data_IF_927698257952
#
_entry.id   IF_927698257952
#
_cell.length_a   1.000
_cell.length_b   1.000
_cell.length_c   1.000
_cell.angle_alpha   90.00
_cell.angle_beta   90.00
_cell.angle_gamma   90.00
#
_symmetry.space_group_name_H-M   'P 1'
#
loop_
_entity.id
_entity.type
_entity.pdbx_description
1 polymer ?
#
# COMPACT_ATOMS: atom_id res chain seq x y z
N UNK A 1 2.39 -0.21 36.92
CA UNK A 1 2.06 0.64 36.32
C UNK A 1 2.41 0.53 34.76
N UNK A 2 1.28 -0.05 34.30
CA UNK A 2 1.00 -0.87 33.10
C UNK A 2 -0.29 0.23 32.47
N UNK A 3 -0.73 0.45 31.06
CA UNK A 3 -1.61 0.67 30.43
C UNK A 3 -2.34 2.30 30.75
N UNK A 4 -1.53 3.17 29.10
CA UNK A 4 -1.80 3.62 28.63
C UNK A 4 -1.73 3.89 26.85
N UNK A 5 -1.16 2.81 26.41
CA UNK A 5 -0.98 2.43 25.64
C UNK A 5 -1.48 1.68 24.65
N UNK A 6 -2.52 1.33 24.94
CA UNK A 6 -3.69 0.37 24.60
C UNK A 6 -5.00 0.95 23.92
N UNK A 7 -5.15 2.22 23.86
CA UNK A 7 -6.26 2.50 23.35
C UNK A 7 -6.60 3.41 21.44
N UNK A 8 -5.84 2.72 20.91
CA UNK A 8 -5.69 3.56 19.51
C UNK A 8 -6.58 2.29 18.54
N UNK A 9 -7.37 2.28 17.91
CA UNK A 9 -8.56 1.63 16.86
C UNK A 9 -7.73 1.35 15.54
N UNK A 10 -8.47 0.48 15.18
CA UNK A 10 -7.71 0.54 13.69
C UNK A 10 -9.15 1.10 12.49
N UNK A 11 -9.06 1.79 11.43
CA UNK A 11 -9.95 2.86 11.19
C UNK A 11 -10.48 2.14 9.79
N UNK A 12 -11.56 1.79 9.50
CA UNK A 12 -12.53 1.21 8.44
C UNK A 12 -12.87 2.46 7.49
N UNK A 13 -12.11 3.03 6.38
CA UNK A 13 -12.09 3.90 5.18
C UNK A 13 -12.88 2.94 3.96
N UNK A 14 -13.31 4.41 3.14
CA UNK A 14 -14.06 3.90 1.61
C UNK A 14 -15.51 3.04 1.17
N UNK A 15 -16.11 3.13 2.75
CA UNK A 15 -17.51 2.80 2.80
C UNK A 15 -18.40 3.09 2.78
N UNK A 16 -18.56 4.35 2.65
CA UNK A 16 -19.41 5.66 3.34
C UNK A 16 -20.47 4.95 3.95
N UNK A 17 -21.98 5.21 3.55
CA UNK A 17 -22.92 4.79 4.28
C UNK A 17 -23.44 3.18 4.13
N UNK A 18 -22.31 2.38 3.54
CA UNK A 18 -22.66 1.29 3.74
C UNK A 18 -22.32 0.35 4.98
N UNK A 19 -23.30 0.98 6.01
CA UNK A 19 -23.56 0.14 7.37
C UNK A 19 -23.27 -1.00 7.55
N UNK A 20 -23.58 -2.35 6.75
CA UNK A 20 -23.58 -3.96 6.26
C UNK A 20 -21.90 -4.25 6.34
N UNK A 21 -21.37 -3.58 5.34
CA UNK A 21 -20.00 -4.46 4.96
C UNK A 21 -19.52 -3.98 5.69
N UNK A 22 -18.97 -2.76 6.40
CA UNK A 22 -18.21 -2.06 7.99
C UNK A 22 -18.30 -3.13 8.86
N UNK A 23 -19.50 -3.83 8.75
CA UNK A 23 -19.94 -4.35 10.26
C UNK A 23 -19.42 -5.70 10.27
N UNK A 24 -18.84 -6.70 8.75
CA UNK A 24 -18.19 -7.60 8.46
C UNK A 24 -17.16 -7.64 8.93
N UNK A 25 -16.19 -6.65 8.46
CA UNK A 25 -15.20 -6.31 8.61
C UNK A 25 -14.79 -5.93 10.37
N UNK A 26 -14.98 -5.32 10.98
CA UNK A 26 -14.98 -4.85 11.90
C UNK A 26 -15.24 -6.10 13.16
N UNK A 27 -16.45 -7.00 12.58
CA UNK A 27 -16.11 -7.90 13.30
C UNK A 27 -15.06 -9.03 13.12
N UNK A 28 -14.47 -9.40 11.92
CA UNK A 28 -13.07 -9.40 11.72
C UNK A 28 -12.19 -9.18 12.49
N UNK A 29 -11.70 -7.90 12.55
CA UNK A 29 -10.99 -7.42 13.64
C UNK A 29 -10.96 -7.32 15.04
N UNK A 30 -12.18 -7.96 15.45
CA UNK A 30 -12.41 -7.49 16.97
C UNK A 30 -12.42 -8.71 17.52
N UNK A 31 -12.94 -10.15 16.53
CA UNK A 31 -12.23 -11.15 16.92
C UNK A 31 -11.37 -12.00 16.93
N UNK A 32 -9.95 -11.12 16.39
CA UNK A 32 -8.85 -10.72 15.99
C UNK A 32 -8.18 -10.06 17.45
N UNK A 33 -8.93 -9.38 17.78
CA UNK A 33 -8.27 -8.83 19.38
C UNK A 33 -8.44 -7.55 19.04
N UNK A 34 -9.19 -6.78 17.54
CA UNK A 34 -8.17 -5.39 17.22
C UNK A 34 -9.64 -4.65 17.57
N UNK A 35 -9.28 -3.35 18.14
CA UNK A 35 -10.84 -2.78 18.15
C UNK A 35 -10.92 -1.85 17.10
N UNK A 36 -11.97 -1.75 15.98
CA UNK A 36 -12.00 -1.22 15.07
C UNK A 36 -13.81 -0.80 14.94
N UNK A 37 -13.38 0.48 14.40
CA UNK A 37 -14.70 1.36 14.09
C UNK A 37 -14.83 2.21 12.12
N UNK A 38 -15.92 2.09 11.27
CA UNK A 38 -15.89 2.79 10.11
C UNK A 38 -15.65 4.28 10.72
N UNK A 39 -14.90 5.22 10.16
CA UNK A 39 -14.25 6.29 10.09
C UNK A 39 -14.65 7.10 8.79
N UNK A 40 -14.57 8.81 8.49
CA UNK A 40 -14.63 9.27 7.46
C UNK A 40 -13.55 10.05 7.50
N UNK A 41 -12.88 10.38 6.29
CA UNK A 41 -11.02 10.76 6.21
C UNK A 41 -10.78 12.56 6.99
N UNK A 42 -12.17 13.21 7.03
CA UNK A 42 -12.59 14.50 8.11
C UNK A 42 -12.08 14.45 9.82
N UNK A 43 -12.71 12.86 9.96
CA UNK A 43 -11.75 12.75 11.77
C UNK A 43 -10.77 12.01 11.80
N UNK A 44 -9.70 11.58 10.59
CA UNK A 44 -8.56 11.50 10.88
C UNK A 44 -7.64 12.59 11.32
N UNK A 45 -7.48 14.02 10.96
CA UNK A 45 -7.04 14.70 11.60
C UNK A 45 -6.75 15.42 12.99
N UNK A 46 -8.17 14.96 13.81
CA UNK A 46 -7.81 15.21 15.10
C UNK A 46 -7.80 13.64 16.10
N UNK A 47 -7.63 12.51 15.44
CA UNK A 47 -7.72 11.43 16.68
C UNK A 47 -6.40 10.36 15.93
N UNK A 48 -5.85 10.32 15.00
CA UNK A 48 -5.50 10.09 14.82
C UNK A 48 -4.68 8.11 14.85
N UNK A 49 -5.35 7.01 14.19
CA UNK A 49 -5.51 5.83 14.19
C UNK A 49 -4.32 5.08 14.03
N UNK A 50 -4.36 3.72 14.97
CA UNK A 50 -3.42 2.94 14.53
C UNK A 50 -3.11 2.68 13.36
N UNK A 51 -3.73 2.80 12.46
CA UNK A 51 -3.69 2.04 11.43
C UNK A 51 -5.16 2.16 10.30
N UNK A 52 -5.05 2.27 8.89
CA UNK A 52 -6.50 2.44 8.08
C UNK A 52 -5.95 1.21 7.52
N UNK A 53 -7.76 0.86 7.35
CA UNK A 53 -8.35 -0.57 6.38
C UNK A 53 -8.98 0.38 5.55
N UNK A 54 -8.30 0.56 4.52
CA UNK A 54 -9.24 1.05 3.31
C UNK A 54 -9.53 0.21 2.03
N UNK A 55 -10.96 0.09 1.97
CA UNK A 55 -11.71 0.03 0.57
C UNK A 55 -11.33 -0.08 -0.21
N UNK A 56 -10.36 -0.34 -1.80
CA UNK A 56 -10.18 0.45 -2.64
C UNK A 56 -11.13 -0.87 -4.19
N UNK A 57 -12.03 -1.33 -3.13
CA UNK A 57 -12.75 -2.01 -4.44
C UNK A 57 -14.05 -1.15 -5.28
N UNK A 58 -14.16 -1.95 -6.38
CA UNK A 58 -15.49 -1.21 -7.70
C UNK A 58 -16.83 -0.81 -6.44
N UNK A 59 -16.83 -1.45 -5.36
CA UNK A 59 -18.18 -1.09 -4.32
C UNK A 59 -17.53 -0.12 -3.22
N UNK A 60 -16.67 0.40 -3.44
CA UNK A 60 -16.19 1.64 -2.63
C UNK A 60 -16.87 3.05 -3.14
N UNK A 61 -16.90 3.64 -2.20
CA UNK A 61 -17.40 5.10 -2.17
C UNK A 61 -16.64 6.19 -2.87
N UNK A 62 -15.11 6.17 -2.35
CA UNK A 62 -13.95 7.11 -2.88
C UNK A 62 -12.75 6.27 -2.18
N UNK A 63 -12.45 5.23 -2.18
CA UNK A 63 -11.49 4.39 -1.79
C UNK A 63 -9.85 5.57 -2.07
N UNK A 64 -9.78 5.37 -3.41
CA UNK A 64 -8.76 5.92 -4.34
C UNK A 64 -8.54 7.81 -3.83
N UNK A 65 -9.52 8.11 -4.06
CA UNK A 65 -9.69 9.21 -2.92
C UNK A 65 -9.02 9.70 -1.98
N UNK A 66 -9.79 9.25 -0.79
CA UNK A 66 -9.53 8.88 0.37
C UNK A 66 -7.81 8.31 0.65
N UNK A 67 -7.12 7.68 -0.42
CA UNK A 67 -6.07 7.10 -0.40
C UNK A 67 -4.54 8.46 -0.59
N UNK A 68 -5.54 9.03 -1.54
CA UNK A 68 -4.80 10.38 -2.23
C UNK A 68 -4.71 11.30 -1.32
N UNK A 69 -5.80 11.54 -0.83
CA UNK A 69 -5.84 12.74 -0.13
C UNK A 69 -4.77 12.53 1.85
N UNK A 70 -5.80 11.13 1.74
CA UNK A 70 -4.15 10.68 3.15
C UNK A 70 -2.34 10.61 2.71
N UNK A 71 -2.22 10.46 2.03
CA UNK A 71 -0.74 10.74 1.21
C UNK A 71 -0.41 11.65 1.23
N UNK A 72 -1.38 13.02 0.25
CA UNK A 72 -1.56 13.91 0.26
C UNK A 72 -0.92 15.22 1.08
N UNK A 73 -1.48 14.75 2.96
CA UNK A 73 -1.42 15.54 3.93
C UNK A 73 -0.42 15.07 4.69
N UNK A 74 0.52 15.97 5.67
CA UNK A 74 1.45 15.60 5.89
C UNK A 74 1.27 15.01 7.43
N UNK A 75 0.12 15.47 8.09
CA UNK A 75 -0.16 15.01 9.25
C UNK A 75 -0.47 13.56 8.84
N UNK A 76 -1.42 13.03 8.05
CA UNK A 76 -2.01 11.74 7.95
C UNK A 76 -0.94 10.83 6.83
N UNK A 77 -0.11 11.64 5.82
CA UNK A 77 0.62 10.77 5.10
C UNK A 77 1.46 9.42 5.47
N UNK A 78 2.04 9.46 6.95
CA UNK A 78 2.45 8.40 8.10
C UNK A 78 1.67 7.71 7.94
N UNK A 79 0.42 7.72 8.69
CA UNK A 79 -0.38 6.62 8.92
C UNK A 79 -0.26 4.98 8.04
N UNK A 80 -0.23 3.92 8.77
CA UNK A 80 -0.45 2.70 7.84
C UNK A 80 -1.34 2.57 7.01
N UNK A 81 -1.24 2.18 6.05
CA UNK A 81 -2.72 2.11 4.92
C UNK A 81 -2.47 0.57 5.02
N UNK A 82 -3.84 -0.23 4.87
CA UNK A 82 -3.84 -1.83 4.44
C UNK A 82 -4.76 -1.72 3.34
N UNK A 83 -4.43 -1.93 1.99
CA UNK A 83 -5.49 -2.03 1.27
C UNK A 83 -5.95 -3.55 0.91
N UNK A 84 -7.65 -3.43 1.22
CA UNK A 84 -8.23 -4.12 1.07
C UNK A 84 -9.17 -4.03 0.25
N UNK A 85 -9.69 -5.17 -0.92
CA UNK A 85 -10.56 -5.05 -1.75
C UNK A 85 -12.06 -6.36 -1.52
N UNK A 86 -13.17 -5.52 -1.19
CA UNK A 86 -14.41 -6.01 -0.50
C UNK A 86 -15.65 -6.41 -1.42
N UNK A 87 -15.95 -7.13 -1.50
CA UNK A 87 -17.30 -7.66 -2.31
C UNK A 87 -18.42 -7.09 -1.69
N UNK A 88 -19.65 -6.77 -2.80
CA UNK A 88 -20.41 -6.40 -2.40
C UNK A 88 -21.22 -6.47 -0.95
N UNK A 89 -21.12 -8.01 -0.49
CA UNK A 89 -21.28 -8.11 1.04
C UNK A 89 -20.37 -7.86 1.99
N UNK A 90 -19.28 -7.09 1.92
CA UNK A 90 -18.15 -7.04 2.75
C UNK A 90 -17.12 -7.80 3.08
N UNK A 91 -17.29 -8.93 2.36
CA UNK A 91 -16.05 -10.20 2.47
C UNK A 91 -14.54 -9.82 1.73
N UNK A 92 -13.97 -10.04 2.42
CA UNK A 92 -12.38 -9.50 1.91
C UNK A 92 -12.01 -10.62 0.85
N UNK A 93 -12.28 -10.16 -0.63
CA UNK A 93 -11.78 -10.65 -1.66
C UNK A 93 -10.12 -11.25 -1.81
N UNK A 94 -9.36 -9.66 -1.16
CA UNK A 94 -8.16 -9.97 -0.88
C UNK A 94 -7.23 -8.31 -0.37
N UNK A 95 -6.06 -8.88 -0.36
CA UNK A 95 -5.31 -7.57 0.49
C UNK A 95 -3.89 -7.75 -0.02
N UNK A 96 -3.60 -6.08 -0.60
CA UNK A 96 -2.25 -6.10 -1.08
C UNK A 96 -0.97 -5.33 0.20
N UNK A 97 0.06 -5.98 -0.25
CA UNK A 97 0.72 -5.72 0.99
C UNK A 97 2.00 -4.71 0.64
N UNK A 98 1.15 -3.56 0.45
CA UNK A 98 2.85 -2.47 0.22
C UNK A 98 3.09 -2.52 1.88
N UNK A 99 4.48 -1.77 1.19
CA UNK A 99 5.40 -1.27 2.24
C UNK A 99 4.74 -0.10 2.35
N UNK A 100 4.37 0.74 1.18
CA UNK A 100 3.98 2.24 1.45
C UNK A 100 3.58 2.58 0.21
N UNK A 101 2.87 4.35 -0.02
CA UNK A 101 2.99 4.94 -0.66
C UNK A 101 3.37 6.13 -0.86
N UNK A 102 3.98 6.81 -2.16
CA UNK A 102 4.37 7.84 -2.21
C UNK A 102 4.07 9.10 -2.89
N UNK A 103 3.52 10.13 -3.34
CA UNK A 103 2.98 11.25 -4.13
C UNK A 103 4.13 11.63 -5.22
N UNK A 104 3.48 11.63 -6.16
CA UNK A 104 4.58 12.31 -6.94
C UNK A 104 4.17 14.10 -7.31
N UNK A 105 5.33 14.80 -7.29
CA UNK A 105 6.51 14.81 -7.56
C UNK A 105 7.03 14.49 -5.57
N UNK A 106 7.83 13.30 -5.68
CA UNK A 106 8.41 12.62 -4.59
C UNK A 106 9.29 14.10 -3.41
N UNK A 107 8.97 13.93 -2.18
CA UNK A 107 9.25 14.84 -1.17
C UNK A 107 10.59 14.10 -0.84
N UNK A 108 11.92 13.61 -1.14
CA UNK A 108 13.10 13.81 -0.72
C UNK A 108 12.82 13.28 0.97
N UNK A 109 12.82 14.69 1.93
CA UNK A 109 13.34 14.54 3.22
C UNK A 109 12.12 13.16 3.69
N UNK A 110 10.77 13.30 3.26
CA UNK A 110 9.85 12.74 3.60
C UNK A 110 9.77 11.19 3.00
N UNK A 111 10.38 10.73 2.25
CA UNK A 111 11.07 9.35 1.62
C UNK A 111 12.42 9.14 2.67
N UNK A 112 13.24 9.53 2.80
CA UNK A 112 14.25 9.35 4.16
C UNK A 112 13.74 8.80 5.24
N UNK A 113 12.59 9.47 5.74
CA UNK A 113 12.17 9.85 7.02
C UNK A 113 11.49 8.24 7.07
N UNK A 114 11.09 7.48 6.01
CA UNK A 114 10.09 6.71 6.09
C UNK A 114 11.03 5.43 5.69
N UNK A 115 11.84 5.60 4.92
CA UNK A 115 12.43 4.30 4.55
C UNK A 115 13.51 4.21 6.14
N UNK A 116 13.83 5.35 6.69
CA UNK A 116 14.56 5.04 8.02
C UNK A 116 13.70 4.13 8.91
N UNK A 117 12.31 4.69 9.07
CA UNK A 117 11.34 4.25 10.10
C UNK A 117 11.04 2.41 9.74
N UNK A 118 11.42 2.25 8.19
CA UNK A 118 11.51 0.70 7.78
C UNK A 118 12.55 0.22 7.83
N UNK A 119 13.60 0.79 9.18
CA UNK A 119 15.05 0.36 8.96
C UNK A 119 15.71 0.20 7.84
N UNK A 120 14.99 0.35 6.57
CA UNK A 120 15.48 0.60 5.03
C UNK A 120 17.13 1.53 4.83
N UNK A 121 17.37 2.56 5.51
CA UNK A 121 18.65 3.72 5.56
C UNK A 121 19.78 2.65 6.57
N UNK A 122 19.32 2.19 7.73
CA UNK A 122 20.61 2.35 8.58
C UNK A 122 21.89 1.29 8.32
N UNK A 123 21.21 0.56 7.41
CA UNK A 123 22.86 -0.28 6.26
C UNK A 123 23.59 0.43 5.42
N UNK A 124 23.22 2.01 5.16
CA UNK A 124 23.65 2.45 4.19
C UNK A 124 25.50 2.72 4.25
N UNK A 125 26.33 1.90 5.38
CA UNK A 125 27.35 2.41 5.20
C UNK A 125 27.91 0.88 4.08
N UNK A 126 27.57 0.18 3.44
CA UNK A 126 27.91 -0.81 2.36
C UNK A 126 27.18 -0.21 0.84
N UNK A 127 28.40 0.05 0.20
CA UNK A 127 27.79 1.07 -0.94
C UNK A 127 27.42 0.61 -2.42
N UNK A 128 26.66 -0.74 -2.43
CA UNK A 128 26.17 -1.52 -3.27
C UNK A 128 25.10 -1.67 -3.24
N UNK A 129 23.54 -1.18 -2.51
CA UNK A 129 22.22 -1.60 -2.46
C UNK A 129 21.65 -1.12 -3.18
N UNK A 130 21.14 -2.01 -4.46
CA UNK A 130 20.43 -1.89 -5.53
C UNK A 130 18.97 -2.06 -5.34
N UNK A 131 18.56 -0.89 -5.71
CA UNK A 131 16.81 -0.35 -5.54
C UNK A 131 15.95 -0.83 -6.84
N UNK A 132 15.02 -1.02 -7.24
CA UNK A 132 14.62 -0.99 -8.55
C UNK A 132 13.18 0.06 -8.53
N UNK A 133 13.49 0.61 -9.56
CA UNK A 133 11.93 2.07 -10.48
C UNK A 133 11.59 1.48 -11.35
N UNK A 134 9.97 0.92 -11.32
CA UNK A 134 9.63 0.69 -12.42
C UNK A 134 8.40 1.63 -12.49
N UNK A 135 8.64 2.51 -13.67
CA UNK A 135 8.05 3.69 -14.23
C UNK A 135 8.26 3.43 -16.03
N UNK A 136 7.05 3.83 -16.66
CA UNK A 136 7.00 4.18 -18.11
C UNK A 136 7.90 4.53 -18.75
N UNK A 137 8.33 5.95 -18.34
CA UNK A 137 9.60 6.71 -19.13
C UNK A 137 10.69 7.19 -18.08
N UNK A 138 10.91 6.01 -16.95
CA UNK A 138 11.51 6.75 -15.64
C UNK A 138 11.08 7.41 -14.88
N UNK A 139 11.56 7.87 -13.61
CA UNK A 139 11.37 8.93 -12.67
C UNK A 139 12.71 9.46 -11.73
N UNK A 140 13.03 10.87 -13.05
CA UNK A 140 14.12 11.07 -12.01
C UNK A 140 14.41 11.71 -10.99
N UNK A 141 13.43 12.02 -10.30
CA UNK A 141 13.35 12.71 -9.04
C UNK A 141 12.93 11.96 -8.13
N UNK A 142 12.77 10.76 -8.24
CA UNK A 142 12.47 9.40 -7.58
C UNK A 142 14.40 8.71 -7.36
N UNK A 143 15.14 8.65 -8.54
CA UNK A 143 15.77 7.78 -8.66
C UNK A 143 17.00 9.04 -8.29
N UNK A 144 16.97 10.43 -8.06
CA UNK A 144 17.96 10.90 -7.49
C UNK A 144 18.05 10.89 -6.08
N UNK A 145 16.47 10.94 -5.82
CA UNK A 145 16.09 10.89 -3.72
C UNK A 145 17.08 9.93 -3.49
N UNK A 146 16.76 8.77 -4.23
CA UNK A 146 17.09 6.98 -3.65
C UNK A 146 18.85 7.22 -4.15
N UNK A 147 19.37 7.85 -4.97
CA UNK A 147 21.07 8.11 -5.06
C UNK A 147 21.30 8.88 -4.16
N UNK A 148 20.87 9.52 -3.52
CA UNK A 148 21.02 10.27 -2.26
C UNK A 148 21.02 9.73 -0.82
N UNK A 149 20.41 8.95 -0.79
CA UNK A 149 20.40 7.83 0.25
C UNK A 149 20.81 6.54 0.25
N UNK A 150 22.23 6.90 -1.09
CA UNK A 150 23.09 5.48 -1.10
C UNK A 150 22.55 4.36 -1.90
N UNK A 151 21.15 4.34 -2.55
CA UNK A 151 20.95 3.37 -3.23
C UNK A 151 21.29 3.50 -4.72
N UNK A 152 21.56 2.45 -5.48
CA UNK A 152 22.08 2.48 -6.79
C UNK A 152 20.93 2.08 -7.60
N UNK A 153 20.25 3.05 -8.18
CA UNK A 153 18.83 2.90 -8.98
C UNK A 153 19.36 1.85 -10.67
N UNK A 154 18.27 1.07 -10.71
CA UNK A 154 18.06 0.42 -11.91
C UNK A 154 16.31 0.68 -12.15
N UNK A 155 16.68 1.10 -13.41
CA UNK A 155 14.99 1.29 -14.39
C UNK A 155 14.59 0.44 -14.47
N UNK A 156 13.14 0.14 -14.54
CA UNK A 156 12.27 -0.74 -15.16
C UNK A 156 11.47 -0.30 -16.12
N UNK A 157 10.90 -0.16 -17.19
CA UNK A 157 10.05 0.39 -17.68
C UNK A 157 8.76 -0.03 -18.32
N UNK A 158 8.21 -1.46 -17.50
CA UNK A 158 7.34 -2.30 -17.69
C UNK A 158 7.51 -3.35 -16.89
N UNK A 159 6.21 -3.57 -16.46
CA UNK A 159 6.04 -4.80 -15.11
C UNK A 159 6.57 -5.85 -15.62
N UNK A 160 6.41 -6.28 -16.71
CA UNK A 160 7.41 -7.69 -17.23
C UNK A 160 8.82 -7.64 -16.74
N UNK A 161 9.19 -6.67 -17.04
CA UNK A 161 10.90 -6.14 -17.27
C UNK A 161 10.69 -5.73 -15.53
N UNK A 162 10.73 -5.03 -14.79
CA UNK A 162 10.92 -4.95 -13.72
C UNK A 162 10.57 -6.62 -12.82
N UNK A 163 9.83 -7.62 -13.12
CA UNK A 163 9.80 -8.41 -12.89
C UNK A 163 11.12 -9.36 -12.85
N UNK A 164 11.39 -9.46 -14.45
CA UNK A 164 12.46 -9.84 -14.50
C UNK A 164 13.95 -9.31 -13.88
N UNK A 165 14.08 -7.89 -13.58
CA UNK A 165 15.38 -7.47 -13.42
C UNK A 165 15.26 -7.66 -11.48
N UNK A 166 13.99 -7.63 -11.20
CA UNK A 166 14.07 -8.34 -9.55
C UNK A 166 14.33 -9.13 -9.30
N UNK A 167 13.95 -10.16 -10.35
CA UNK A 167 14.55 -11.94 -10.18
C UNK A 167 16.56 -11.59 -10.42
N UNK A 168 17.03 -10.80 -11.37
CA UNK A 168 18.33 -11.13 -11.60
C UNK A 168 18.70 -10.83 -10.95
N UNK A 169 18.74 -9.24 -10.33
CA UNK A 169 19.18 -8.02 -9.48
C UNK A 169 19.71 -8.10 -8.56
N UNK A 170 18.18 -8.89 -7.58
CA UNK A 170 17.47 -8.97 -6.22
C UNK A 170 18.33 -7.23 -5.63
N UNK A 171 17.09 -7.11 -5.89
CA UNK A 171 16.86 -5.29 -5.50
C UNK A 171 16.56 -5.16 -3.97
N UNK A 172 17.07 -4.36 -2.99
CA UNK A 172 16.73 -4.29 -1.70
C UNK A 172 15.45 -3.74 -1.53
N UNK A 173 15.17 -3.14 -2.65
CA UNK A 173 13.53 -2.31 -2.22
C UNK A 173 12.89 -2.31 -3.68
N UNK A 174 11.42 -2.11 -4.01
CA UNK A 174 10.95 -1.60 -5.36
C UNK A 174 10.30 -0.35 -5.04
N UNK A 175 10.04 0.13 -6.05
CA UNK A 175 9.19 1.52 -5.93
C UNK A 175 8.51 1.40 -7.60
N UNK A 176 7.44 0.99 -7.62
CA UNK A 176 6.48 1.23 -8.74
C UNK A 176 5.12 2.16 -8.84
N UNK A 177 5.48 2.76 -10.26
CA UNK A 177 4.19 3.62 -10.45
C UNK A 177 3.36 2.69 -10.85
N UNK A 178 2.09 3.65 -10.15
CA UNK A 178 0.79 2.96 -10.12
C UNK A 178 -0.22 1.67 -10.76
N UNK A 179 0.47 2.70 -12.52
CA UNK A 179 0.13 2.43 -13.66
C UNK A 179 1.19 1.89 -14.54
N UNK A 180 1.22 0.48 -15.08
CA UNK A 180 2.65 0.10 -16.10
C UNK A 180 1.80 0.48 -17.52
N UNK A 181 2.67 0.07 -18.52
CA UNK A 181 2.31 0.12 -19.80
C UNK A 181 1.37 -1.89 -20.02
N UNK A 182 2.02 -2.97 -18.79
CA UNK A 182 1.48 -3.98 -19.04
C UNK A 182 0.35 -4.34 -18.13
N UNK A 183 0.80 -3.48 -16.92
CA UNK A 183 0.04 -4.06 -15.84
C UNK A 183 -0.26 -3.18 -14.81
N UNK A 184 -0.95 -3.10 -13.97
CA UNK A 184 -1.07 -2.30 -12.64
C UNK A 184 0.42 -3.00 -11.82
N UNK A 185 0.59 -1.88 -10.93
CA UNK A 185 1.05 -2.04 -9.73
C UNK A 185 0.91 -3.31 -8.50
N UNK A 186 0.05 -3.59 -8.49
CA UNK A 186 -1.09 -4.61 -7.59
C UNK A 186 -0.65 -6.16 -8.50
N UNK A 187 -1.15 -6.09 -9.25
CA UNK A 187 -0.68 -7.09 -10.46
C UNK A 187 0.48 -7.22 -10.57
N UNK A 188 1.64 -6.35 -10.44
CA UNK A 188 3.43 -6.77 -10.09
C UNK A 188 3.50 -6.93 -9.20
N UNK A 189 2.71 -6.27 -7.89
CA UNK A 189 3.17 -6.96 -6.47
C UNK A 189 2.46 -8.70 -6.21
N UNK A 190 1.61 -8.66 -6.96
CA UNK A 190 0.73 -10.27 -6.70
C UNK A 190 2.45 -11.40 -7.57
N UNK A 191 2.28 -11.26 -8.65
CA UNK A 191 3.68 -11.53 -9.67
C UNK A 191 4.82 -11.51 -8.45
N UNK A 192 5.23 -10.69 -7.99
CA UNK A 192 6.35 -10.75 -7.09
C UNK A 192 5.86 -11.84 -5.68
N UNK A 193 4.86 -11.91 -5.24
CA UNK A 193 4.54 -13.03 -4.03
C UNK A 193 4.43 -14.19 -4.55
N UNK A 194 4.20 -14.54 -5.58
CA UNK A 194 4.36 -15.72 -6.35
C UNK A 194 5.44 -16.68 -6.23
N UNK A 195 7.15 -15.69 -5.72
CA UNK A 195 8.01 -16.29 -6.12
C UNK A 195 9.06 -15.94 -5.15
N UNK A 196 9.75 -17.35 -3.80
CA UNK A 196 10.42 -16.57 -2.89
C UNK A 196 11.65 -15.83 -2.89
N UNK A 197 12.07 -15.26 -3.89
CA UNK A 197 13.42 -14.65 -4.43
C UNK A 197 12.70 -13.03 -4.43
N UNK A 198 11.79 -12.82 -4.59
CA UNK A 198 10.64 -11.48 -4.85
C UNK A 198 9.46 -11.21 -3.44
N UNK A 199 9.23 -12.15 -3.45
CA UNK A 199 8.10 -12.11 -2.35
C UNK A 199 8.66 -11.41 -0.77
N UNK A 200 9.40 -11.12 -0.53
CA UNK A 200 10.07 -10.28 0.77
C UNK A 200 10.41 -8.78 0.56
N UNK A 201 10.76 -8.75 -0.85
CA UNK A 201 11.19 -7.19 -1.22
C UNK A 201 10.03 -6.25 -0.74
N UNK A 202 10.41 -4.89 -0.19
CA UNK A 202 9.59 -3.98 0.47
C UNK A 202 8.94 -3.37 -1.01
N UNK A 203 7.84 -3.18 -1.29
CA UNK A 203 7.09 -2.94 -2.11
C UNK A 203 6.24 -1.65 -2.24
N UNK A 204 6.89 -0.74 -2.58
CA UNK A 204 6.00 0.88 -3.03
C UNK A 204 5.65 1.37 -3.57
N UNK A 205 4.55 2.39 -4.10
CA UNK A 205 3.48 2.73 -5.01
C UNK A 205 3.75 4.11 -5.10
N UNK A 206 4.29 4.27 -6.17
CA UNK A 206 4.11 5.70 -6.19
C UNK A 206 3.12 6.17 -7.08
N UNK A 207 2.25 7.05 -6.56
CA UNK A 207 0.98 7.31 -6.79
C UNK A 207 1.10 9.18 -7.58
N UNK A 208 0.39 9.32 -8.31
CA UNK A 208 0.43 10.60 -9.26
C UNK A 208 -0.60 11.47 -8.12
N UNK A 209 -0.41 12.85 -7.70
CA UNK A 209 -1.53 13.83 -7.15
C UNK A 209 -2.11 13.41 -7.70
N UNK A 210 -3.53 13.40 -9.07
CA UNK A 210 -4.30 13.41 -9.82
C UNK A 210 -4.70 12.40 -10.87
N UNK A 211 -5.87 11.86 -10.43
CA UNK A 211 -6.54 10.53 -11.02
C UNK A 211 -7.55 11.12 -11.59
N UNK A 212 -8.30 10.86 -12.42
CA UNK A 212 -9.59 11.08 -12.69
C UNK A 212 -10.61 10.24 -12.61
N UNK A 213 -12.00 10.55 -12.29
CA UNK A 213 -12.49 9.30 -11.75
C UNK A 213 -12.69 8.20 -12.30
N UNK A 214 -12.92 8.43 -13.53
CA UNK A 214 -12.78 7.31 -15.10
C UNK A 214 -11.68 6.14 -14.55
N UNK A 215 -10.26 6.46 -14.17
CA UNK A 215 -8.93 6.10 -14.14
C UNK A 215 -9.69 5.49 -12.96
N UNK A 216 -9.46 6.21 -11.76
CA UNK A 216 -10.16 5.76 -10.73
C UNK A 216 -10.33 3.96 -10.14
N UNK A 217 -11.86 4.33 -10.89
CA UNK A 217 -12.69 2.89 -11.51
C UNK A 217 -12.24 2.43 -12.48
N UNK A 218 -11.72 2.48 -13.62
CA UNK A 218 -10.87 1.26 -14.45
C UNK A 218 -9.92 0.70 -13.27
N UNK A 219 -9.05 0.96 -12.70
CA UNK A 219 -8.09 0.85 -11.35
C UNK A 219 -8.85 0.14 -10.25
N UNK A 220 -9.66 0.45 -9.97
CA UNK A 220 -10.26 -0.54 -9.27
C UNK A 220 -11.58 -1.86 -9.73
N UNK A 221 -11.50 -1.70 -10.82
CA UNK A 221 -11.88 -3.22 -11.67
C UNK A 221 -11.08 -3.90 -12.11
N UNK A 222 -10.01 -3.26 -12.84
CA UNK A 222 -8.44 -4.05 -13.10
C UNK A 222 -8.09 -5.04 -11.91
N UNK A 223 -7.86 -4.23 -10.73
CA UNK A 223 -7.43 -4.89 -9.56
C UNK A 223 -8.51 -6.00 -8.77
N UNK A 224 -9.51 -5.93 -8.84
CA UNK A 224 -10.84 -6.56 -8.42
C UNK A 224 -10.86 -7.60 -9.54
N UNK A 225 -10.52 -7.67 -10.74
CA UNK A 225 -10.44 -8.67 -11.54
C UNK A 225 -9.54 -9.77 -11.04
N UNK A 226 -8.20 -9.60 -10.69
CA UNK A 226 -7.13 -9.81 -9.78
C UNK A 226 -7.33 -10.74 -9.02
N UNK A 227 -8.25 -10.40 -8.15
CA UNK A 227 -8.38 -10.67 -6.34
C UNK A 227 -9.60 -11.36 -6.58
N UNK A 228 -10.31 -11.68 -7.23
CA UNK A 228 -11.82 -12.32 -7.24
C UNK A 228 -11.46 -13.98 -7.84
N UNK A 229 -10.01 -14.39 -7.70
CA UNK A 229 -9.93 -15.75 -7.57
C UNK A 229 -10.16 -16.46 -6.64
N UNK A 230 -10.18 -15.99 -5.10
CA UNK A 230 -10.70 -16.72 -4.50
C UNK A 230 -10.75 -15.64 -3.08
N UNK A 231 -12.40 -15.60 -2.27
CA UNK A 231 -12.71 -14.75 -0.95
C UNK A 231 -11.37 -15.55 -0.16
N UNK A 232 -10.88 -14.38 0.79
CA UNK A 232 -10.31 -14.59 1.93
C UNK A 232 -11.20 -14.89 3.18
N UNK A 233 -10.59 -16.48 3.60
CA UNK A 233 -11.76 -16.66 4.38
C UNK A 233 -11.58 -15.36 5.98
N UNK A 234 -12.07 -15.61 6.72
CA UNK A 234 -11.77 -14.32 8.26
C UNK A 234 -10.28 -15.08 8.64
N UNK A 235 -10.33 -16.34 9.11
CA UNK A 235 -8.70 -16.42 9.29
C UNK A 235 -7.54 -16.53 8.77
N UNK A 236 -7.89 -16.72 7.14
CA UNK A 236 -6.91 -16.07 6.53
C UNK A 236 -6.47 -14.66 6.37
N UNK A 237 -7.57 -13.63 6.61
CA UNK A 237 -7.35 -11.80 6.58
C UNK A 237 -6.78 -11.87 7.76
N UNK A 238 -7.22 -12.71 9.18
CA UNK A 238 -6.82 -12.37 10.25
C UNK A 238 -5.20 -13.03 10.29
N UNK A 239 -4.62 -14.17 9.68
CA UNK A 239 -3.78 -14.56 9.98
C UNK A 239 -2.70 -13.70 9.04
N UNK A 240 -3.10 -12.93 8.42
CA UNK A 240 -2.39 -11.75 7.37
C UNK A 240 -1.96 -10.59 8.68
N UNK A 241 -3.00 -9.97 9.04
CA UNK A 241 -2.55 -9.01 9.88
C UNK A 241 -1.71 -9.42 10.76
N UNK A 242 -1.90 -10.35 11.66
CA UNK A 242 -0.81 -11.00 12.99
C UNK A 242 0.47 -10.57 11.96
N UNK A 243 0.79 -11.27 10.86
CA UNK A 243 2.00 -11.29 10.31
C UNK A 243 2.92 -9.48 10.06
N UNK A 244 2.07 -8.97 10.36
CA UNK A 244 2.54 -7.29 10.37
C UNK A 244 2.74 -6.79 11.88
N UNK A 245 2.44 -7.02 12.84
CA UNK A 245 2.23 -6.46 14.34
C UNK A 245 3.31 -6.79 14.52
#
# INVERSE_FOLDING_TARGET
MRDTVNERELWLMGLGEQIERGAVICSYLAEGGYRARTARIEEVAEERPLGIVLDLSPHSVDGWGTLLTLKGNPETRNIPVLPVFLSEKGTVGGVFPVAGFFLLPVDPEHMAERLAVFGLTEDTEDYDLQTLVVTRKGEERVTRALDHLGFSVVNGYTGKEGLALATTTHPYLVFSALMLPDMSAFELLERFQLFPQTRKIPFFVLLKDSMKEGERLAMSREVEHLVRKKDLSRDEFLAYLRRRS
#
